data_IF_124554137874
#
_entry.id   IF_124554137874
#
_cell.length_a   1.000
_cell.length_b   1.000
_cell.length_c   1.000
_cell.angle_alpha   90.00
_cell.angle_beta   90.00
_cell.angle_gamma   90.00
#
_symmetry.space_group_name_H-M   'P 1'
#
loop_
_entity.id
_entity.type
_entity.pdbx_description
1 polymer ?
#
# COMPACT_ATOMS: atom_id res chain seq x y z
N UNK A 1 -49.67 -23.83 16.81
CA UNK A 1 -50.55 -24.77 16.13
C UNK A 1 -50.88 -23.15 15.85
N UNK A 2 -51.04 -22.79 14.69
CA UNK A 2 -50.82 -22.60 13.11
C UNK A 2 -49.94 -21.89 12.19
N UNK A 3 -49.09 -21.59 11.96
CA UNK A 3 -48.58 -22.42 10.11
C UNK A 3 -49.34 -21.51 9.24
N UNK A 4 -48.78 -20.74 8.22
CA UNK A 4 -49.16 -20.15 7.32
C UNK A 4 -48.39 -18.45 7.05
N UNK A 5 -47.44 -18.66 5.94
CA UNK A 5 -46.72 -19.57 5.22
C UNK A 5 -46.95 -19.15 3.72
N UNK A 6 -46.15 -17.74 3.33
CA UNK A 6 -46.24 -17.18 2.23
C UNK A 6 -45.39 -16.88 1.29
N UNK A 7 -44.23 -18.57 0.37
CA UNK A 7 -43.88 -18.37 -0.09
C UNK A 7 -44.23 -17.99 -1.47
N UNK A 8 -43.88 -17.34 -2.32
CA UNK A 8 -43.91 -16.84 -3.87
C UNK A 8 -42.60 -17.02 -4.57
N UNK A 9 -42.24 -18.16 -5.26
CA UNK A 9 -41.23 -18.46 -6.19
C UNK A 9 -41.17 -17.51 -7.40
N UNK A 10 -40.48 -18.04 -8.06
CA UNK A 10 -40.21 -17.25 -9.28
C UNK A 10 -41.06 -17.52 -10.49
N UNK A 11 -40.90 -16.89 -11.30
CA UNK A 11 -41.25 -16.67 -12.68
C UNK A 11 -40.36 -16.89 -13.76
N UNK A 12 -40.47 -17.99 -14.49
CA UNK A 12 -39.48 -18.01 -15.82
C UNK A 12 -40.27 -17.54 -16.64
N UNK A 13 -39.23 -16.95 -17.91
CA UNK A 13 -39.38 -17.64 -19.54
C UNK A 13 -38.54 -16.78 -19.89
N UNK A 14 -37.26 -17.70 -20.66
CA UNK A 14 -37.15 -18.10 -22.25
C UNK A 14 -37.26 -16.87 -22.97
N UNK A 15 -36.71 -16.63 -24.39
CA UNK A 15 -35.39 -16.93 -24.83
C UNK A 15 -34.84 -16.43 -25.70
N UNK A 16 -33.62 -16.23 -26.30
CA UNK A 16 -33.69 -15.83 -27.63
C UNK A 16 -31.93 -15.54 -27.94
N UNK A 17 -31.53 -16.40 -28.64
CA UNK A 17 -30.32 -16.56 -29.47
C UNK A 17 -29.85 -15.15 -30.57
N UNK A 18 -28.58 -15.15 -30.39
CA UNK A 18 -28.63 -14.14 -31.81
C UNK A 18 -26.75 -13.93 -32.19
N UNK A 19 -26.65 -15.18 -32.83
CA UNK A 19 -25.24 -15.07 -33.10
C UNK A 19 -24.89 -14.41 -34.26
N UNK A 20 -24.34 -13.17 -34.52
CA UNK A 20 -23.89 -12.49 -35.78
C UNK A 20 -22.56 -12.82 -35.90
N UNK A 21 -21.98 -13.59 -36.79
CA UNK A 21 -20.92 -13.64 -37.69
C UNK A 21 -20.65 -12.28 -38.72
N UNK A 22 -19.38 -11.84 -38.52
CA UNK A 22 -19.05 -11.19 -40.08
C UNK A 22 -17.51 -11.36 -40.38
N UNK A 23 -16.52 -11.73 -41.10
CA UNK A 23 -15.63 -12.04 -41.46
C UNK A 23 -15.02 -10.32 -42.67
N UNK A 24 -14.07 -10.08 -42.13
CA UNK A 24 -13.55 -9.96 -43.74
C UNK A 24 -13.46 -8.84 -44.33
N UNK A 25 -12.06 -7.83 -44.48
CA UNK A 25 -11.46 -7.98 -45.73
C UNK A 25 -10.12 -6.99 -45.14
N UNK A 26 -9.28 -7.52 -46.00
CA UNK A 26 -7.98 -7.28 -45.85
C UNK A 26 -7.15 -6.58 -46.25
N UNK A 27 -5.54 -5.78 -46.70
CA UNK A 27 -4.79 -5.18 -47.50
C UNK A 27 -4.11 -3.68 -46.54
N UNK A 28 -3.18 -3.02 -46.77
CA UNK A 28 -1.27 -4.58 -46.92
C UNK A 28 -0.89 -3.42 -46.27
N UNK A 29 0.68 -3.81 -46.39
CA UNK A 29 1.45 -2.69 -45.99
C UNK A 29 2.92 -2.93 -45.04
N UNK A 30 3.82 -3.48 -45.56
CA UNK A 30 4.93 -2.98 -45.32
C UNK A 30 5.72 -2.58 -44.14
N UNK A 31 6.65 -2.93 -43.29
CA UNK A 31 7.83 -2.62 -42.91
C UNK A 31 8.84 -3.80 -42.26
N UNK A 32 9.66 -3.77 -42.90
CA UNK A 32 11.33 -4.46 -43.12
C UNK A 32 11.54 -5.01 -41.62
N UNK A 33 12.22 -5.82 -41.80
CA UNK A 33 13.09 -7.05 -40.60
C UNK A 33 14.26 -6.21 -40.56
N UNK A 34 14.56 -6.56 -39.23
CA UNK A 34 15.97 -5.69 -38.25
C UNK A 34 15.91 -4.96 -37.38
N UNK A 35 15.95 -5.61 -36.34
CA UNK A 35 17.16 -6.78 -35.22
C UNK A 35 16.89 -7.08 -34.34
N UNK A 36 17.08 -8.20 -34.27
CA UNK A 36 17.11 -9.22 -32.67
C UNK A 36 18.36 -8.83 -31.92
N UNK A 37 18.76 -7.87 -31.12
CA UNK A 37 19.72 -7.93 -29.87
C UNK A 37 18.85 -8.05 -28.42
N UNK A 38 19.37 -9.43 -28.52
CA UNK A 38 19.03 -10.38 -27.38
C UNK A 38 20.05 -9.96 -26.30
N UNK A 39 20.12 -8.71 -25.28
CA UNK A 39 20.21 -9.36 -23.93
C UNK A 39 20.01 -9.74 -23.16
N UNK A 40 20.71 -11.04 -23.06
CA UNK A 40 20.74 -12.31 -21.86
C UNK A 40 22.24 -10.71 -20.68
N UNK A 41 21.75 -11.80 -19.75
CA UNK A 41 23.20 -11.20 -19.03
C UNK A 41 22.18 -9.95 -18.00
N UNK A 42 21.57 -9.96 -16.35
CA UNK A 42 22.37 -11.32 -15.78
C UNK A 42 20.75 -10.80 -14.79
N UNK A 43 20.07 -12.22 -14.84
CA UNK A 43 19.44 -12.06 -13.33
C UNK A 43 20.54 -12.55 -12.34
N UNK A 44 21.20 -11.48 -11.95
CA UNK A 44 21.73 -11.86 -10.45
C UNK A 44 21.03 -12.52 -9.73
N UNK A 45 21.78 -12.97 -8.86
CA UNK A 45 21.07 -14.13 -8.05
C UNK A 45 20.50 -13.53 -7.13
N UNK A 46 19.34 -13.43 -6.73
CA UNK A 46 18.27 -13.11 -5.54
C UNK A 46 19.17 -13.84 -4.85
N UNK A 47 20.01 -13.39 -4.31
CA UNK A 47 20.81 -13.72 -2.87
C UNK A 47 19.81 -14.08 -1.56
N UNK A 48 19.22 -15.19 -1.52
CA UNK A 48 18.59 -15.56 -0.40
C UNK A 48 18.74 -14.63 0.36
N UNK A 49 17.67 -13.79 1.05
CA UNK A 49 17.88 -12.93 2.32
C UNK A 49 18.74 -13.39 3.12
N UNK A 50 19.61 -12.47 3.49
CA UNK A 50 20.31 -12.60 4.95
C UNK A 50 19.93 -13.24 6.06
N UNK A 51 20.47 -14.37 6.35
CA UNK A 51 19.72 -14.79 7.53
C UNK A 51 19.05 -14.41 8.46
N UNK A 52 17.58 -14.50 8.63
CA UNK A 52 16.15 -13.86 8.98
C UNK A 52 16.95 -13.79 10.30
N UNK A 53 16.64 -12.46 10.85
CA UNK A 53 16.85 -12.08 12.67
C UNK A 53 16.12 -12.97 13.54
N UNK A 54 16.44 -14.08 14.26
CA UNK A 54 16.21 -15.36 14.77
C UNK A 54 14.89 -14.17 15.92
N UNK A 55 14.94 -13.59 16.29
CA UNK A 55 13.94 -12.83 17.02
C UNK A 55 13.05 -12.05 16.04
N UNK A 56 13.17 -11.67 15.17
CA UNK A 56 12.17 -11.25 14.26
C UNK A 56 11.30 -12.70 13.43
N UNK A 57 11.96 -13.67 13.30
CA UNK A 57 11.50 -15.13 12.77
C UNK A 57 10.94 -15.51 13.73
N UNK A 58 10.97 -15.34 15.68
CA UNK A 58 10.15 -15.49 16.35
C UNK A 58 8.64 -14.60 16.17
N UNK A 59 8.41 -13.73 15.59
CA UNK A 59 7.46 -12.64 15.39
C UNK A 59 7.56 -11.59 16.90
N UNK A 60 8.56 -11.63 16.92
CA UNK A 60 9.51 -10.18 18.27
C UNK A 60 10.11 -9.36 17.28
N UNK A 61 9.90 -8.13 18.14
CA UNK A 61 10.84 -6.81 17.67
C UNK A 61 12.15 -6.75 18.23
N UNK A 62 12.88 -6.81 17.68
CA UNK A 62 14.41 -6.94 18.15
C UNK A 62 14.98 -5.58 18.15
N UNK A 63 16.09 -5.50 18.89
CA UNK A 63 16.67 -4.04 19.17
C UNK A 63 17.55 -3.31 18.38
N UNK A 64 17.63 -3.72 17.30
CA UNK A 64 18.11 -3.52 15.69
C UNK A 64 17.40 -2.55 15.22
N UNK A 65 15.83 -3.20 14.57
CA UNK A 65 14.72 -2.27 14.49
C UNK A 65 14.61 -0.89 15.09
N UNK A 66 14.53 -1.60 16.74
CA UNK A 66 13.58 -0.31 17.42
C UNK A 66 14.86 0.81 17.58
N UNK A 67 16.64 0.49 17.86
CA UNK A 67 17.67 1.43 17.85
C UNK A 67 17.44 2.06 16.61
N UNK A 68 17.41 1.18 15.19
CA UNK A 68 16.89 2.45 13.87
C UNK A 68 15.96 2.78 13.13
N UNK A 69 14.90 2.75 14.06
CA UNK A 69 13.65 3.14 13.85
C UNK A 69 13.63 4.69 14.92
N UNK A 70 14.39 4.90 16.06
CA UNK A 70 14.93 5.51 16.69
C UNK A 70 15.34 6.87 15.61
N UNK A 71 16.76 5.75 14.95
CA UNK A 71 17.77 6.98 14.16
C UNK A 71 17.00 7.44 12.87
N UNK A 72 16.44 6.66 12.60
CA UNK A 72 15.31 6.99 11.23
C UNK A 72 14.13 8.21 11.63
N UNK A 73 13.94 8.47 13.31
CA UNK A 73 12.91 9.38 13.65
C UNK A 73 14.22 10.99 13.30
N UNK A 74 15.25 10.82 14.27
CA UNK A 74 16.01 11.72 14.42
C UNK A 74 16.12 12.44 13.18
N UNK A 75 16.82 11.04 12.17
CA UNK A 75 16.99 11.98 10.95
C UNK A 75 16.46 12.50 10.18
N UNK A 76 14.57 12.16 9.86
CA UNK A 76 13.02 12.93 9.80
C UNK A 76 13.31 13.87 10.52
N UNK A 77 13.78 14.38 11.89
CA UNK A 77 13.84 15.84 12.57
C UNK A 77 14.65 16.59 12.24
N UNK A 78 16.14 16.04 11.38
CA UNK A 78 17.27 16.87 10.73
C UNK A 78 17.43 16.85 9.38
N UNK A 79 15.96 17.26 8.90
CA UNK A 79 15.23 17.10 7.49
C UNK A 79 16.27 16.18 6.13
N UNK A 80 17.10 14.70 6.88
CA UNK A 80 17.49 14.02 6.25
C UNK A 80 17.00 12.80 5.58
N UNK A 81 15.25 13.13 4.98
CA UNK A 81 14.12 11.83 4.83
C UNK A 81 15.08 10.72 3.50
N UNK A 82 15.67 11.11 2.78
CA UNK A 82 16.19 10.54 2.26
C UNK A 82 17.27 9.35 2.88
N UNK A 83 17.69 9.68 3.65
CA UNK A 83 18.94 8.89 4.87
C UNK A 83 18.08 7.58 5.32
N UNK A 84 17.04 8.36 6.17
CA UNK A 84 15.72 7.53 6.63
C UNK A 84 15.33 6.06 6.06
N UNK A 85 14.97 6.96 4.58
CA UNK A 85 14.72 5.82 3.51
C UNK A 85 15.45 4.78 3.60
N UNK A 86 16.75 5.14 3.07
CA UNK A 86 17.77 3.85 3.01
C UNK A 86 18.06 3.36 4.33
N UNK A 87 18.56 3.49 5.64
CA UNK A 87 18.08 2.98 6.70
C UNK A 87 16.95 1.95 6.91
N UNK A 88 16.05 2.29 6.41
CA UNK A 88 15.01 1.21 6.18
C UNK A 88 15.34 -0.07 5.21
N UNK A 89 15.78 0.61 4.30
CA UNK A 89 16.26 -0.83 2.85
C UNK A 89 17.26 -1.55 3.61
N UNK A 90 18.41 -1.08 4.20
CA UNK A 90 19.38 -1.65 5.28
C UNK A 90 18.68 -2.72 6.18
N UNK A 91 17.40 -1.88 7.16
CA UNK A 91 16.85 -2.94 8.22
C UNK A 91 16.16 -4.08 7.18
N UNK A 92 15.73 -4.53 6.07
CA UNK A 92 15.15 -4.87 5.64
C UNK A 92 16.00 -5.99 5.04
N UNK A 93 17.34 -5.85 3.78
CA UNK A 93 18.13 -6.72 3.64
C UNK A 93 19.23 -7.09 4.66
N UNK A 94 19.09 -6.52 5.44
CA UNK A 94 19.70 -7.53 6.53
C UNK A 94 19.11 -8.38 7.35
N UNK A 95 18.13 -8.77 6.82
CA UNK A 95 16.92 -9.86 7.13
C UNK A 95 16.12 -9.55 8.62
N UNK A 96 15.97 -8.07 9.03
CA UNK A 96 15.15 -7.88 9.87
C UNK A 96 13.69 -7.56 9.49
N UNK A 97 12.68 -7.42 10.35
CA UNK A 97 11.57 -7.22 10.07
C UNK A 97 11.14 -5.98 11.04
N UNK A 98 10.89 -4.99 10.21
CA UNK A 98 10.41 -3.05 10.29
C UNK A 98 8.83 -3.83 11.49
N UNK A 99 8.81 -3.15 12.26
CA UNK A 99 7.68 -2.80 13.07
C UNK A 99 6.63 -1.50 12.18
N UNK A 100 5.28 -1.74 12.97
CA UNK A 100 4.42 -0.80 12.21
C UNK A 100 5.56 0.35 12.56
N UNK A 101 5.61 0.72 13.74
CA UNK A 101 6.12 1.87 13.88
C UNK A 101 7.01 2.61 13.14
N UNK A 102 8.36 1.68 12.68
CA UNK A 102 9.14 1.54 11.63
C UNK A 102 8.89 2.14 10.20
N UNK A 103 7.51 1.26 9.97
CA UNK A 103 6.42 1.46 8.61
C UNK A 103 6.32 3.27 8.67
N UNK A 104 5.25 3.49 10.24
CA UNK A 104 4.73 4.76 9.94
C UNK A 104 5.85 5.95 9.94
N UNK A 105 7.08 5.63 10.49
CA UNK A 105 8.30 6.58 10.35
C UNK A 105 8.19 6.67 8.95
N UNK A 106 9.25 5.95 7.99
CA UNK A 106 9.19 6.00 6.55
C UNK A 106 8.34 6.15 6.16
N UNK A 107 6.80 6.37 6.21
CA UNK A 107 5.19 7.02 5.61
C UNK A 107 6.05 8.47 5.97
N UNK A 108 5.99 8.87 7.08
CA UNK A 108 6.68 10.73 7.06
C UNK A 108 7.62 10.51 6.62
N UNK A 109 8.60 9.92 6.14
CA UNK A 109 10.29 9.98 5.50
C UNK A 109 9.61 10.66 3.70
N UNK A 110 8.83 9.56 3.69
CA UNK A 110 8.26 9.52 1.89
C UNK A 110 7.42 10.33 1.58
N UNK A 111 6.72 11.02 2.89
CA UNK A 111 5.51 12.45 2.61
C UNK A 111 6.68 13.67 2.22
N UNK A 112 7.38 14.08 3.57
CA UNK A 112 8.42 15.19 3.59
C UNK A 112 9.20 14.80 2.26
N UNK A 113 9.35 13.99 1.87
CA UNK A 113 10.37 14.05 0.21
C UNK A 113 8.91 14.39 -1.17
N UNK A 114 7.71 14.18 -0.66
CA UNK A 114 7.03 14.24 -1.32
C UNK A 114 6.97 12.96 -2.98
N UNK A 115 7.03 11.64 -2.24
CA UNK A 115 8.13 10.64 -3.11
C UNK A 115 6.56 9.61 -3.02
N UNK A 116 4.70 9.97 -2.90
CA UNK A 116 3.86 9.58 -3.26
C UNK A 116 3.48 8.48 -3.70
N UNK A 117 4.37 8.25 -5.17
CA UNK A 117 4.26 6.94 -5.52
C UNK A 117 4.73 5.66 -4.84
N UNK A 118 5.46 5.95 -3.42
CA UNK A 118 5.92 4.68 -2.93
C UNK A 118 4.63 4.74 -1.80
N UNK A 119 4.12 5.12 -1.85
CA UNK A 119 3.05 4.62 -0.23
C UNK A 119 2.10 2.94 -0.53
N UNK A 120 1.82 3.31 -2.31
CA UNK A 120 0.88 1.69 -2.33
C UNK A 120 2.32 0.52 -2.12
N UNK A 121 3.37 0.68 -2.50
CA UNK A 121 4.57 -0.60 -1.99
C UNK A 121 4.22 -0.66 -0.26
N UNK A 122 4.25 0.35 0.24
CA UNK A 122 4.31 0.56 1.80
C UNK A 122 3.08 -0.39 2.20
N UNK A 123 2.48 0.58 1.62
CA UNK A 123 0.99 -0.58 2.00
C UNK A 123 0.81 -2.59 1.99
N UNK A 124 1.82 -2.40 0.94
CA UNK A 124 1.44 -3.62 0.96
C UNK A 124 2.71 -4.27 1.60
N UNK A 125 3.48 -3.77 2.03
CA UNK A 125 4.36 -4.40 3.05
C UNK A 125 3.78 -4.30 4.11
N UNK A 126 3.16 -3.93 5.01
CA UNK A 126 2.68 -3.82 5.92
C UNK A 126 1.47 -4.78 5.79
N UNK A 127 0.54 -4.86 4.73
CA UNK A 127 -0.35 -6.11 4.76
C UNK A 127 0.75 -7.92 4.76
N UNK A 128 1.53 -7.75 3.67
CA UNK A 128 2.81 -8.96 3.88
C UNK A 128 2.86 -8.94 5.16
N UNK A 129 3.63 -8.10 6.58
CA UNK A 129 3.97 -8.38 7.54
C UNK A 129 2.97 -8.62 8.58
N UNK A 130 1.43 -8.83 7.67
CA UNK A 130 0.58 -8.65 8.74
C UNK A 130 -0.04 -7.90 10.14
N UNK A 131 0.99 -6.81 9.68
CA UNK A 131 1.10 -5.92 10.76
C UNK A 131 -0.57 -5.04 11.01
N UNK A 132 -1.15 -4.94 12.22
CA UNK A 132 -2.68 -4.45 11.65
C UNK A 132 -2.53 -2.55 12.24
N UNK A 133 -2.76 -2.02 11.24
CA UNK A 133 -2.61 -0.61 11.38
C UNK A 133 -3.33 -0.08 12.51
N UNK A 134 -2.80 1.20 13.32
CA UNK A 134 -3.28 1.90 14.37
C UNK A 134 -3.82 3.27 14.09
N UNK A 135 -4.10 3.74 15.14
CA UNK A 135 -4.85 5.23 14.87
C UNK A 135 -3.58 6.41 14.54
N UNK A 136 -1.93 6.38 14.84
CA UNK A 136 -1.00 6.83 14.27
C UNK A 136 -0.83 6.43 12.74
N UNK A 137 -0.94 5.44 12.30
CA UNK A 137 -0.50 4.90 11.22
C UNK A 137 -1.48 5.44 10.02
N UNK A 138 -3.05 5.33 10.54
CA UNK A 138 -4.25 5.88 10.18
C UNK A 138 -3.86 7.45 9.79
N UNK A 139 -3.66 8.46 10.89
CA UNK A 139 -3.59 9.80 10.48
C UNK A 139 -2.45 10.27 9.97
N UNK A 140 -1.21 9.27 9.58
CA UNK A 140 -0.01 9.76 8.95
C UNK A 140 -0.41 10.14 7.57
N UNK A 141 -0.95 8.44 7.35
CA UNK A 141 -1.45 8.14 6.22
C UNK A 141 -2.74 8.99 5.21
N UNK A 142 -3.44 9.44 5.98
CA UNK A 142 -4.43 10.71 5.49
C UNK A 142 -3.25 11.83 5.16
N UNK A 143 -2.43 12.45 6.02
CA UNK A 143 -1.66 13.34 6.05
C UNK A 143 -1.06 13.25 4.72
N UNK A 144 -0.62 12.22 4.49
CA UNK A 144 0.13 11.78 3.09
C UNK A 144 -0.35 12.34 2.35
N UNK A 145 -1.90 11.56 1.98
CA UNK A 145 -2.24 11.50 0.84
C UNK A 145 -3.52 13.14 0.79
N UNK A 146 -3.21 14.07 2.23
CA UNK A 146 -3.81 15.49 2.23
C UNK A 146 -2.58 16.13 1.19
N UNK A 147 -1.09 15.77 1.78
CA UNK A 147 -0.07 16.43 1.15
C UNK A 147 0.29 16.28 -0.45
N UNK A 148 -0.17 15.04 -0.91
CA UNK A 148 -0.48 14.76 -2.20
C UNK A 148 -1.17 15.42 -3.45
N UNK A 149 -2.40 15.74 -2.56
CA UNK A 149 -3.38 16.53 -3.22
C UNK A 149 -4.58 15.41 -3.65
N UNK A 150 -4.48 14.08 -2.97
CA UNK A 150 -5.20 13.10 -3.34
C UNK A 150 -6.68 13.28 -2.20
N UNK A 151 -7.24 13.78 -2.21
CA UNK A 151 -8.30 14.25 -1.21
C UNK A 151 -9.14 13.14 -0.94
N UNK A 152 -9.50 12.06 -2.13
CA UNK A 152 -10.25 11.24 -2.43
C UNK A 152 -9.97 9.47 -1.65
N UNK A 153 -9.02 9.94 -1.47
CA UNK A 153 -8.06 8.81 -0.67
C UNK A 153 -8.00 8.92 0.75
N UNK A 154 -7.33 10.08 0.59
CA UNK A 154 -7.45 10.55 2.14
C UNK A 154 -8.79 10.58 3.16
N UNK A 155 -9.99 10.84 2.01
CA UNK A 155 -11.61 10.52 2.92
C UNK A 155 -11.98 8.98 3.18
N UNK A 156 -11.83 8.45 1.86
CA UNK A 156 -11.67 6.95 2.08
C UNK A 156 -10.76 6.13 2.98
N UNK A 157 -9.59 6.66 3.48
CA UNK A 157 -8.96 5.85 4.29
C UNK A 157 -9.23 5.99 5.71
N UNK A 158 -10.03 7.70 5.77
CA UNK A 158 -10.51 7.95 7.10
C UNK A 158 -11.77 7.23 7.37
N UNK A 159 -12.60 6.58 5.94
CA UNK A 159 -13.39 5.61 6.62
C UNK A 159 -13.58 4.56 6.92
N UNK A 160 -12.02 4.29 6.63
CA UNK A 160 -11.25 2.70 6.84
C UNK A 160 -11.29 3.03 8.17
N UNK A 161 -10.84 3.49 8.70
CA UNK A 161 -10.05 3.68 10.26
C UNK A 161 -11.09 3.89 10.92
N UNK A 162 -12.53 4.74 10.81
CA UNK A 162 -13.56 4.76 11.71
C UNK A 162 -14.73 4.11 11.18
N UNK A 163 -14.87 3.27 10.38
CA UNK A 163 -16.05 2.38 10.38
C UNK A 163 -15.57 0.93 10.59
N UNK A 164 -13.93 0.40 9.36
CA UNK A 164 -13.72 -0.69 9.62
C UNK A 164 -12.64 -1.27 10.48
N UNK A 165 -12.02 0.03 11.34
CA UNK A 165 -11.16 -0.59 12.37
C UNK A 165 -11.32 -0.19 14.18
N UNK A 166 -11.76 -1.64 14.14
CA UNK A 166 -12.28 -1.57 15.61
C UNK A 166 -11.04 -1.00 16.84
N UNK A 167 -11.41 -0.20 17.60
CA UNK A 167 -10.05 0.49 18.38
C UNK A 167 -9.36 1.85 17.92
N UNK A 168 -9.69 1.93 16.24
CA UNK A 168 -9.03 3.29 15.71
C UNK A 168 -10.00 4.10 16.08
N UNK A 169 -10.09 5.31 16.62
CA UNK A 169 -11.04 6.06 16.23
C UNK A 169 -10.46 7.49 15.64
N UNK A 170 -11.23 8.35 14.78
CA UNK A 170 -10.61 9.57 14.47
C UNK A 170 -10.29 10.43 15.71
N UNK A 171 -9.43 11.32 15.76
CA UNK A 171 -9.00 12.34 16.74
C UNK A 171 -8.75 13.43 16.23
N UNK A 172 -8.99 14.44 16.83
CA UNK A 172 -8.39 15.98 16.83
C UNK A 172 -7.71 15.89 15.44
N UNK A 173 -6.75 15.78 15.92
CA UNK A 173 -5.52 15.63 14.55
C UNK A 173 -5.94 14.64 13.51
N UNK A 174 -6.55 13.78 13.02
CA UNK A 174 -7.44 13.57 11.89
C UNK A 174 -7.99 14.42 10.88
N UNK A 175 -9.20 15.40 11.71
CA UNK A 175 -10.13 15.94 11.17
C UNK A 175 -9.50 17.35 11.06
N UNK A 176 -8.55 17.84 11.87
CA UNK A 176 -7.48 18.84 11.40
C UNK A 176 -6.71 18.81 10.33
N UNK A 177 -6.29 18.30 10.36
CA UNK A 177 -5.40 17.08 8.73
C UNK A 177 -6.68 17.22 7.55
N UNK A 178 -7.64 16.52 7.47
CA UNK A 178 -8.76 16.69 6.72
C UNK A 178 -9.22 18.44 5.84
N UNK A 179 -9.63 18.98 6.99
CA UNK A 179 -10.29 20.70 6.91
C UNK A 179 -8.51 20.83 6.25
N UNK A 180 -7.00 20.70 7.15
CA UNK A 180 -6.73 21.63 5.98
C UNK A 180 -6.20 21.47 4.79
N UNK A 181 -6.66 19.90 4.28
CA UNK A 181 -6.40 19.30 2.68
C UNK A 181 -7.84 19.53 2.17
N UNK A 182 -9.10 19.80 2.67
CA UNK A 182 -10.39 20.67 2.04
C UNK A 182 -9.91 22.16 1.77
N UNK A 183 -9.20 22.72 2.49
CA UNK A 183 -8.53 23.94 2.34
C UNK A 183 -8.01 24.52 1.45
N UNK A 184 -6.70 23.49 1.13
CA UNK A 184 -5.73 23.67 0.19
C UNK A 184 -6.18 23.34 -1.52
N UNK A 185 -7.26 22.25 -1.43
CA UNK A 185 -8.25 21.53 -2.66
C UNK A 185 -9.14 22.41 -3.52
#
# INVERSE_FOLDING_TARGET
MLENGVQLTPASTSNSTGKTRNNGKELNGSASTEEEEKRQGNAGDAQPPASTCTTCAKGHTCQAVVSRTREMRSLIDAKKSHQAQALFGHLADEGHRPSLVTYTTLLTAVTNQRAFEAIPSLLAGIDAAGLRPDAIFFNALINSFVEAGRMGEATSTFWKMSRHHPGCRPTISTFNTLIKGFGIA
#
